data_IF_468521503832
#
_entry.id   IF_468521503832
#
_cell.length_a   1.000
_cell.length_b   1.000
_cell.length_c   1.000
_cell.angle_alpha   90.00
_cell.angle_beta   90.00
_cell.angle_gamma   90.00
#
_symmetry.space_group_name_H-M   'P 1'
#
loop_
_entity.id
_entity.type
_entity.pdbx_description
1 polymer ?
#
# COMPACT_ATOMS: atom_id res chain seq x y z
N UNK A 1 24.62 -3.11 19.01
CA UNK A 1 24.00 -2.27 18.25
C UNK A 1 23.62 -3.06 16.74
N UNK A 2 21.79 -3.92 17.14
CA UNK A 2 21.60 -4.88 16.09
C UNK A 2 21.73 -4.13 14.82
N UNK A 3 22.40 -4.19 14.13
CA UNK A 3 23.10 -3.62 12.13
C UNK A 3 21.02 -3.73 11.63
N UNK A 4 20.29 -2.88 11.79
CA UNK A 4 18.78 -3.22 11.45
C UNK A 4 19.03 -3.46 9.93
N UNK A 5 18.87 -4.55 9.77
CA UNK A 5 18.73 -4.87 7.82
C UNK A 5 17.86 -3.84 6.91
N UNK A 6 18.19 -3.21 6.06
CA UNK A 6 17.45 -2.71 4.90
C UNK A 6 15.92 -2.89 4.73
N UNK A 7 15.94 -4.42 4.86
CA UNK A 7 14.51 -4.74 4.69
C UNK A 7 13.85 -4.34 5.64
N UNK A 8 14.25 -4.76 7.06
CA UNK A 8 13.30 -4.72 8.24
C UNK A 8 12.84 -2.99 7.75
N UNK A 9 13.48 -2.38 7.79
CA UNK A 9 13.09 -0.65 7.97
C UNK A 9 12.09 -0.63 6.69
N UNK A 10 12.33 -0.88 5.42
CA UNK A 10 11.37 -0.97 4.43
C UNK A 10 9.87 -1.82 4.58
N UNK A 11 10.15 -3.04 5.27
CA UNK A 11 8.48 -3.66 6.11
C UNK A 11 8.14 -2.86 7.12
N UNK A 12 8.70 -2.46 7.47
CA UNK A 12 8.31 -1.14 8.78
C UNK A 12 7.19 0.38 8.01
N UNK A 13 8.15 0.47 7.07
CA UNK A 13 7.00 1.50 6.53
C UNK A 13 6.13 1.07 5.73
N UNK A 14 6.03 -0.34 5.04
CA UNK A 14 5.14 -0.79 4.50
C UNK A 14 3.69 -1.57 5.24
N UNK A 15 4.12 -1.74 6.72
CA UNK A 15 3.30 -2.22 7.50
C UNK A 15 2.51 -1.46 8.56
N UNK A 16 3.12 -0.31 8.26
CA UNK A 16 2.90 1.15 9.84
C UNK A 16 3.16 0.50 10.98
N UNK A 17 3.90 -0.25 11.11
CA UNK A 17 4.40 -1.15 12.60
C UNK A 17 5.95 -1.85 12.14
N UNK A 18 6.41 -2.10 13.42
CA UNK A 18 7.36 -3.43 13.45
C UNK A 18 6.79 -4.81 12.72
N UNK A 19 7.75 -4.98 12.15
CA UNK A 19 7.40 -6.52 11.38
C UNK A 19 7.41 -7.48 12.54
N UNK A 20 6.23 -8.56 12.25
CA UNK A 20 6.01 -9.17 12.84
C UNK A 20 7.47 -10.50 13.30
N UNK A 21 7.21 -10.91 14.29
CA UNK A 21 8.74 -11.54 14.70
C UNK A 21 9.45 -12.68 14.10
N UNK A 22 8.25 -13.38 13.58
CA UNK A 22 7.80 -14.93 11.82
C UNK A 22 8.54 -13.98 10.77
N UNK A 23 8.24 -12.94 11.03
CA UNK A 23 8.39 -12.15 9.58
C UNK A 23 10.28 -11.54 10.00
N UNK A 24 10.38 -11.60 11.02
CA UNK A 24 12.03 -10.96 11.38
C UNK A 24 12.53 -12.25 11.19
N UNK A 25 12.15 -13.24 11.72
CA UNK A 25 12.92 -14.56 11.27
C UNK A 25 13.83 -15.07 10.32
N UNK A 26 13.16 -14.34 9.15
CA UNK A 26 13.09 -14.63 8.25
C UNK A 26 14.51 -14.37 7.21
N UNK A 27 15.42 -15.37 6.46
CA UNK A 27 16.82 -14.88 5.83
C UNK A 27 16.31 -13.30 5.19
N UNK A 28 17.43 -11.93 5.16
CA UNK A 28 17.20 -10.94 4.28
C UNK A 28 16.83 -11.71 3.02
N UNK A 29 17.00 -12.09 2.05
CA UNK A 29 16.77 -12.66 1.15
C UNK A 29 15.35 -12.67 1.09
N UNK A 30 14.62 -13.41 1.97
CA UNK A 30 13.26 -13.46 1.80
C UNK A 30 12.34 -12.42 2.67
N UNK A 31 12.80 -11.38 3.29
CA UNK A 31 12.62 -9.99 3.78
C UNK A 31 12.02 -9.13 3.11
N UNK A 32 13.56 -9.40 2.34
CA UNK A 32 13.67 -8.20 0.56
C UNK A 32 12.49 -8.83 -0.07
N UNK A 33 12.50 -10.12 -0.59
CA UNK A 33 11.41 -10.34 -1.87
C UNK A 33 10.05 -10.16 -0.83
N UNK A 34 9.62 -10.37 0.22
CA UNK A 34 8.41 -10.04 0.83
C UNK A 34 8.17 -8.56 0.96
N UNK A 35 8.80 -7.41 0.76
CA UNK A 35 8.94 -6.15 0.98
C UNK A 35 8.66 -5.69 -0.30
N UNK A 36 9.16 -6.43 -1.07
CA UNK A 36 8.80 -6.37 -2.92
C UNK A 36 7.27 -6.48 -3.17
N UNK A 37 6.94 -7.86 -2.50
CA UNK A 37 5.87 -8.20 -2.57
C UNK A 37 4.41 -7.24 -2.15
N UNK A 38 4.77 -7.02 -1.06
CA UNK A 38 4.11 -6.43 -0.34
C UNK A 38 3.75 -4.81 -1.32
N UNK A 39 4.49 -4.31 -1.30
CA UNK A 39 4.97 -2.84 -2.22
C UNK A 39 3.76 -3.03 -3.36
N UNK A 40 3.67 -4.11 -4.44
CA UNK A 40 3.16 -4.48 -5.39
C UNK A 40 2.36 -4.69 -4.78
N UNK A 41 1.49 -5.28 -4.10
CA UNK A 41 -0.04 -5.29 -3.61
C UNK A 41 -0.34 -4.34 -3.34
N UNK A 42 0.32 -3.21 -2.31
CA UNK A 42 -0.38 -1.95 -2.09
C UNK A 42 -0.54 -1.12 -3.31
N UNK A 43 0.07 -1.10 -4.40
CA UNK A 43 -0.18 -0.43 -5.33
C UNK A 43 -1.07 -0.70 -6.80
N UNK A 44 -1.80 -1.99 -6.50
CA UNK A 44 -2.36 -3.12 -7.07
C UNK A 44 -3.92 -2.43 -6.70
N UNK A 45 -3.67 -2.60 -5.39
CA UNK A 45 -4.86 -2.28 -4.19
C UNK A 45 -5.17 -0.32 -4.59
N UNK A 46 -4.21 0.15 -4.60
CA UNK A 46 -4.36 1.26 -4.80
C UNK A 46 -5.36 1.73 -6.32
N UNK A 47 -4.33 1.02 -7.23
CA UNK A 47 -5.13 1.12 -8.93
C UNK A 47 -6.48 0.61 -8.80
N UNK A 48 -7.03 -0.08 -7.95
CA UNK A 48 -8.10 -1.06 -8.03
C UNK A 48 -9.23 -0.35 -7.54
N UNK A 49 -8.98 0.53 -6.47
CA UNK A 49 -9.96 1.12 -5.91
C UNK A 49 -10.24 3.07 -6.28
N UNK A 50 -8.75 3.42 -7.52
CA UNK A 50 -9.13 4.31 -7.92
C UNK A 50 -10.32 3.80 -9.13
N UNK A 51 -9.64 2.66 -9.66
CA UNK A 51 -10.80 2.00 -10.56
C UNK A 51 -12.16 2.17 -10.22
N UNK A 52 -12.89 1.85 -8.70
CA UNK A 52 -13.74 1.84 -8.67
C UNK A 52 -14.37 2.49 -8.45
N UNK A 53 -13.77 3.88 -7.63
CA UNK A 53 -14.28 4.95 -7.58
C UNK A 53 -14.08 6.11 -8.98
N UNK A 54 -13.61 6.00 -9.98
CA UNK A 54 -14.12 6.46 -11.32
C UNK A 54 -15.44 5.78 -12.16
N UNK A 55 -15.35 4.09 -11.60
CA UNK A 55 -16.83 3.84 -11.81
C UNK A 55 -18.19 3.94 -11.63
N UNK A 56 -17.95 4.62 -9.96
CA UNK A 56 -18.95 5.11 -9.20
C UNK A 56 -18.67 6.36 -9.78
N UNK A 57 -17.96 7.25 -9.91
CA UNK A 57 -18.37 8.62 -10.18
C UNK A 57 -18.87 9.11 -11.28
N UNK A 58 -19.34 7.85 -12.67
CA UNK A 58 -20.01 7.69 -14.04
C UNK A 58 -21.49 7.81 -13.57
N UNK A 59 -21.96 7.36 -12.55
CA UNK A 59 -23.44 7.81 -11.80
C UNK A 59 -23.84 9.05 -11.07
N UNK A 60 -23.03 9.74 -11.13
CA UNK A 60 -23.00 10.98 -10.17
C UNK A 60 -23.18 12.38 -11.16
N UNK A 61 -24.11 12.84 -10.95
CA UNK A 61 -24.61 14.03 -12.14
C UNK A 61 -23.31 14.79 -11.79
N UNK A 62 -22.96 15.74 -13.51
CA UNK A 62 -22.10 16.44 -13.48
C UNK A 62 -21.66 17.25 -12.81
N UNK A 63 -22.46 18.32 -12.41
CA UNK A 63 -22.06 19.68 -11.12
C UNK A 63 -21.30 18.82 -10.20
N UNK A 64 -21.60 18.07 -9.61
CA UNK A 64 -21.64 17.58 -8.45
C UNK A 64 -19.95 16.58 -8.25
N UNK A 65 -19.75 15.87 -9.50
CA UNK A 65 -18.89 14.54 -9.62
C UNK A 65 -17.11 15.32 -9.24
N UNK A 66 -16.88 16.51 -9.58
CA UNK A 66 -15.56 16.91 -9.08
C UNK A 66 -15.91 17.04 -8.08
N UNK A 67 -16.52 17.49 -6.77
CA UNK A 67 -16.27 17.78 -5.94
C UNK A 67 -16.42 16.10 -5.24
N UNK A 68 -17.10 14.93 -5.50
CA UNK A 68 -16.96 14.02 -5.01
C UNK A 68 -15.51 12.95 -5.18
N UNK A 69 -15.15 13.54 -6.35
CA UNK A 69 -13.99 13.25 -6.61
C UNK A 69 -12.68 13.31 -6.22
N UNK A 70 -12.86 14.71 -5.88
CA UNK A 70 -11.65 15.44 -4.64
C UNK A 70 -11.68 15.07 -3.46
N UNK A 71 -12.86 14.56 -2.67
CA UNK A 71 -13.03 13.88 -1.17
C UNK A 71 -12.63 12.65 -1.35
N UNK A 72 -12.80 11.58 -2.21
CA UNK A 72 -12.54 10.63 -2.66
C UNK A 72 -10.99 10.17 -2.64
N UNK A 73 -10.62 11.19 -3.61
CA UNK A 73 -8.91 10.76 -3.84
C UNK A 73 -7.99 11.82 -3.59
N UNK A 74 -8.44 13.02 -2.36
CA UNK A 74 -7.75 13.76 -2.05
C UNK A 74 -7.26 13.31 -0.67
#
# INVERSE_FOLDING_TARGET
>A
MSQQSAADVRLRELLGGDPPEAVSALPEADRTALADLVADARRRQAQSLEESFDATLKHVPFPVRRIVKKVLLG
#
